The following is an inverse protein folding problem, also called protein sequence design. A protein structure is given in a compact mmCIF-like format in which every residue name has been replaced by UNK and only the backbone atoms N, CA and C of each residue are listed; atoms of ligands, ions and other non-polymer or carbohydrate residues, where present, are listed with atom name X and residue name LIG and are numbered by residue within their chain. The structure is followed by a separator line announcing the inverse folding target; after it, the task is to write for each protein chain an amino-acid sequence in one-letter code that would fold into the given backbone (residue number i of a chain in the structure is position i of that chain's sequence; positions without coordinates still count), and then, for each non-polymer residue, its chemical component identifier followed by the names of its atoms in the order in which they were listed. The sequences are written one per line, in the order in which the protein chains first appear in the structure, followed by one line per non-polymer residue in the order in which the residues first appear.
data_IF_647490355485
#
_entry.id   IF_647490355485
#
_cell.length_a   1.000
_cell.length_b   1.000
_cell.length_c   1.000
_cell.angle_alpha   90.00
_cell.angle_beta   90.00
_cell.angle_gamma   90.00
#
_symmetry.space_group_name_H-M   'P 1'
#
loop_
_entity.id
_entity.type
_entity.pdbx_description
1 polymer ?
#
# COMPACT_ATOMS: atom_id res chain seq x y z
N UNK A 1 -35.29 -2.92 -114.21
CA UNK A 1 -34.76 -4.25 -114.74
C UNK A 1 -34.20 -4.65 -114.11
N UNK A 2 -34.46 -6.30 -113.66
CA UNK A 2 -33.66 -7.51 -113.19
C UNK A 2 -32.59 -6.73 -111.68
N UNK A 3 -33.46 -8.19 -111.10
CA UNK A 3 -32.41 -8.83 -110.34
C UNK A 3 -31.17 -8.33 -109.39
N UNK A 4 -31.07 -9.00 -108.00
CA UNK A 4 -31.31 -10.36 -107.48
C UNK A 4 -30.91 -9.64 -105.59
N UNK A 5 -31.48 -10.00 -104.97
CA UNK A 5 -31.70 -11.05 -103.62
C UNK A 5 -30.62 -11.96 -103.14
N UNK A 6 -31.01 -11.95 -101.59
CA UNK A 6 -30.64 -12.85 -100.91
C UNK A 6 -28.86 -12.17 -99.65
N UNK A 7 -28.89 -11.50 -98.58
CA UNK A 7 -28.84 -12.41 -97.13
C UNK A 7 -27.84 -13.55 -97.44
N UNK A 8 -27.26 -12.80 -96.27
CA UNK A 8 -26.07 -13.85 -94.95
C UNK A 8 -25.20 -12.75 -93.66
N UNK A 9 -25.82 -12.58 -93.21
CA UNK A 9 -25.47 -13.14 -91.57
C UNK A 9 -23.78 -12.81 -91.47
N UNK A 10 -23.89 -11.78 -90.60
CA UNK A 10 -23.14 -12.36 -89.44
C UNK A 10 -22.79 -10.95 -87.97
N UNK A 11 -23.02 -11.23 -86.90
CA UNK A 11 -22.50 -10.83 -85.99
C UNK A 11 -21.55 -9.36 -85.57
N UNK A 12 -21.66 -8.39 -84.90
CA UNK A 12 -21.00 -8.45 -83.51
C UNK A 12 -20.37 -6.81 -83.30
N UNK A 13 -20.86 -6.46 -82.43
CA UNK A 13 -19.92 -5.65 -81.78
C UNK A 13 -19.91 -3.84 -81.68
N UNK A 14 -20.72 -2.88 -81.12
CA UNK A 14 -20.40 -1.48 -81.54
C UNK A 14 -19.49 -1.42 -79.89
N UNK A 15 -18.29 -0.78 -80.41
CA UNK A 15 -18.42 1.08 -79.53
C UNK A 15 -17.97 0.44 -77.92
N UNK A 16 -17.25 1.63 -77.44
CA UNK A 16 -16.64 3.15 -77.72
C UNK A 16 -15.89 3.05 -76.98
N UNK A 17 -14.71 3.82 -76.86
CA UNK A 17 -13.34 4.42 -75.80
C UNK A 17 -14.25 4.65 -74.85
N UNK A 18 -13.46 4.16 -73.73
CA UNK A 18 -13.66 4.31 -72.20
C UNK A 18 -12.77 5.50 -72.07
N UNK A 19 -14.10 6.96 -71.82
CA UNK A 19 -13.93 7.75 -70.86
C UNK A 19 -14.05 7.15 -69.33
N UNK A 20 -12.90 6.79 -68.78
CA UNK A 20 -12.89 6.68 -66.90
C UNK A 20 -13.34 7.72 -66.67
N UNK A 21 -14.54 7.54 -66.43
CA UNK A 21 -15.45 8.40 -65.20
C UNK A 21 -14.88 7.34 -63.81
N UNK A 22 -13.76 8.15 -63.14
CA UNK A 22 -13.67 8.16 -61.87
C UNK A 22 -15.32 9.02 -60.81
N UNK A 23 -15.51 7.42 -60.74
CA UNK A 23 -16.77 7.85 -60.02
C UNK A 23 -16.65 8.39 -58.81
N UNK A 24 -16.58 9.49 -58.09
CA UNK A 24 -16.35 9.89 -56.83
C UNK A 24 -17.33 8.79 -56.25
N UNK A 25 -16.70 7.96 -55.21
CA UNK A 25 -17.69 7.21 -54.41
C UNK A 25 -18.24 8.27 -53.61
N UNK A 26 -19.50 8.67 -53.76
CA UNK A 26 -20.49 8.49 -52.57
C UNK A 26 -19.67 7.92 -50.96
N UNK A 27 -18.77 7.97 -50.64
CA UNK A 27 -18.68 8.23 -49.07
C UNK A 27 -19.57 9.16 -48.62
N UNK A 28 -20.88 8.43 -48.54
CA UNK A 28 -22.08 9.09 -47.87
C UNK A 28 -21.48 9.28 -46.21
N UNK A 29 -20.95 10.74 -45.74
CA UNK A 29 -20.83 11.53 -44.96
C UNK A 29 -21.93 10.73 -43.95
N UNK A 30 -21.43 9.83 -43.09
CA UNK A 30 -22.56 9.37 -41.71
C UNK A 30 -23.43 10.80 -41.91
N UNK A 31 -23.95 10.47 -41.98
CA UNK A 31 -25.41 11.19 -42.04
C UNK A 31 -25.31 11.90 -40.33
N UNK A 32 -24.67 13.06 -40.39
CA UNK A 32 -25.16 14.09 -38.86
C UNK A 32 -26.19 13.26 -38.24
N UNK A 33 -26.35 12.48 -37.16
CA UNK A 33 -27.36 11.96 -36.38
C UNK A 33 -27.85 13.25 -35.50
N UNK A 34 -29.16 13.10 -34.78
CA UNK A 34 -29.52 13.68 -33.53
C UNK A 34 -29.47 13.31 -32.53
N UNK A 35 -28.71 13.48 -31.54
CA UNK A 35 -27.87 13.25 -30.20
C UNK A 35 -29.07 12.80 -29.07
N UNK A 36 -30.23 12.40 -29.43
CA UNK A 36 -31.31 11.82 -29.23
C UNK A 36 -31.15 10.70 -29.41
N UNK A 37 -30.97 10.46 -30.53
CA UNK A 37 -30.73 8.97 -30.96
C UNK A 37 -29.84 8.29 -30.14
N UNK A 38 -28.85 8.43 -30.01
CA UNK A 38 -27.66 8.01 -28.68
C UNK A 38 -27.62 8.30 -27.34
N UNK A 39 -28.13 9.79 -27.00
CA UNK A 39 -28.79 9.68 -25.80
C UNK A 39 -30.33 9.25 -25.36
N UNK A 40 -30.54 8.31 -25.36
CA UNK A 40 -31.48 7.83 -25.08
C UNK A 40 -32.17 7.86 -23.52
N UNK A 41 -31.12 7.10 -22.49
CA UNK A 41 -31.03 7.21 -21.04
C UNK A 41 -30.79 8.40 -20.73
N UNK A 42 -32.01 9.60 -19.90
CA UNK A 42 -31.53 10.49 -19.63
C UNK A 42 -31.55 10.83 -17.69
N UNK A 43 -32.27 9.52 -17.26
CA UNK A 43 -31.93 9.29 -16.21
C UNK A 43 -30.68 8.33 -15.39
N UNK A 44 -29.38 9.17 -15.57
CA UNK A 44 -28.04 8.30 -15.25
C UNK A 44 -27.78 7.32 -13.68
N UNK A 45 -29.21 7.73 -12.91
CA UNK A 45 -28.53 6.63 -11.95
C UNK A 45 -27.82 7.31 -11.35
N UNK A 46 -26.98 6.85 -10.16
CA UNK A 46 -26.15 7.22 -9.26
C UNK A 46 -24.38 7.06 -10.21
N UNK A 47 -24.08 8.23 -9.94
CA UNK A 47 -22.64 8.96 -10.46
C UNK A 47 -21.98 9.24 -10.03
N UNK A 48 -20.76 8.41 -9.90
CA UNK A 48 -19.48 8.70 -8.55
C UNK A 48 -19.01 10.19 -8.91
N UNK A 49 -18.94 10.93 -8.03
CA UNK A 49 -17.98 12.52 -8.37
C UNK A 49 -16.94 12.70 -6.90
N UNK A 50 -16.29 13.53 -7.11
CA UNK A 50 -15.22 14.41 -6.06
C UNK A 50 -16.02 14.75 -4.92
N UNK A 51 -16.82 15.78 -5.23
CA UNK A 51 -17.77 16.55 -5.01
C UNK A 51 -19.61 16.41 -4.98
N UNK A 52 -20.07 16.90 -4.05
CA UNK A 52 -21.42 17.16 -4.27
C UNK A 52 -22.04 17.41 -5.99
N UNK A 53 -21.34 18.39 -6.07
CA UNK A 53 -21.31 19.11 -7.77
C UNK A 53 -20.48 18.28 -8.60
N UNK A 54 -20.98 17.54 -9.40
CA UNK A 54 -20.09 17.04 -10.25
C UNK A 54 -19.10 17.69 -11.07
N UNK A 55 -18.69 17.66 -11.54
CA UNK A 55 -17.68 18.54 -12.90
C UNK A 55 -18.14 17.33 -14.03
N UNK A 56 -18.18 18.29 -15.25
CA UNK A 56 -18.54 18.10 -16.31
C UNK A 56 -17.88 16.70 -16.97
N UNK A 57 -17.12 16.71 -16.58
CA UNK A 57 -16.38 14.89 -17.15
C UNK A 57 -17.36 13.93 -16.37
N UNK A 58 -17.23 14.35 -15.10
CA UNK A 58 -17.62 13.19 -14.27
C UNK A 58 -19.35 12.53 -14.91
N UNK A 59 -20.05 13.79 -14.87
CA UNK A 59 -21.45 13.87 -15.92
C UNK A 59 -21.19 13.47 -17.23
N UNK A 60 -20.03 13.27 -18.20
CA UNK A 60 -20.04 12.86 -19.16
C UNK A 60 -19.75 11.29 -19.41
N UNK A 61 -19.09 10.63 -18.22
CA UNK A 61 -18.35 9.41 -18.04
C UNK A 61 -20.05 8.78 -17.77
N UNK A 62 -20.67 9.12 -16.84
CA UNK A 62 -22.27 8.78 -16.51
C UNK A 62 -23.00 8.75 -17.37
N UNK A 63 -22.86 9.62 -18.44
CA UNK A 63 -23.31 9.42 -20.01
C UNK A 63 -23.26 8.07 -20.72
N UNK A 64 -21.88 8.17 -20.75
CA UNK A 64 -21.28 6.73 -21.75
C UNK A 64 -21.37 5.72 -21.30
N UNK A 65 -21.35 5.44 -19.69
CA UNK A 65 -21.70 4.05 -19.21
C UNK A 65 -23.70 3.70 -19.31
N UNK A 66 -24.47 4.71 -19.34
CA UNK A 66 -26.00 4.58 -19.68
C UNK A 66 -25.92 4.64 -21.45
N UNK A 67 -25.25 5.20 -22.37
CA UNK A 67 -25.41 5.50 -23.52
C UNK A 67 -23.87 5.34 -24.08
N UNK A 68 -23.48 4.39 -24.40
CA UNK A 68 -22.46 3.47 -25.09
C UNK A 68 -22.21 3.97 -26.36
N UNK A 69 -23.06 4.30 -27.12
CA UNK A 69 -23.15 4.85 -28.99
C UNK A 69 -22.38 6.57 -28.32
N UNK A 70 -23.21 7.02 -27.08
CA UNK A 70 -22.45 8.89 -27.64
C UNK A 70 -20.92 8.80 -27.51
N UNK A 71 -20.64 9.40 -28.46
CA UNK A 71 -19.58 10.41 -28.23
C UNK A 71 -19.39 11.40 -27.18
N UNK A 72 -19.11 11.35 -26.55
CA UNK A 72 -18.64 12.63 -25.05
C UNK A 72 -17.61 13.29 -25.83
N UNK A 73 -17.10 13.71 -26.73
CA UNK A 73 -16.03 14.50 -27.60
C UNK A 73 -16.49 15.63 -27.93
N UNK A 74 -18.01 15.27 -28.30
CA UNK A 74 -19.00 16.42 -29.46
C UNK A 74 -19.98 17.08 -28.54
N UNK A 75 -20.15 16.14 -27.16
CA UNK A 75 -20.59 17.30 -26.06
C UNK A 75 -20.49 18.33 -25.64
N UNK A 76 -21.10 19.29 -24.58
CA UNK A 76 -20.80 20.13 -23.64
C UNK A 76 -21.82 20.09 -22.64
N UNK A 77 -21.46 19.92 -21.58
CA UNK A 77 -22.15 19.91 -20.18
C UNK A 77 -22.55 21.61 -19.54
N UNK A 78 -23.64 21.64 -19.33
CA UNK A 78 -23.77 22.92 -18.43
C UNK A 78 -25.03 23.03 -17.24
N UNK A 79 -25.31 24.04 -16.70
CA UNK A 79 -26.16 23.86 -15.60
C UNK A 79 -25.54 22.81 -14.96
N UNK A 80 -24.65 22.72 -14.60
CA UNK A 80 -24.59 21.29 -13.13
C UNK A 80 -24.98 21.24 -12.05
N UNK A 81 -25.86 20.65 -11.88
CA UNK A 81 -26.63 20.74 -10.17
C UNK A 81 -26.09 19.26 -9.49
N UNK A 82 -26.69 19.31 -8.44
CA UNK A 82 -26.55 18.28 -7.72
C UNK A 82 -26.93 16.86 -8.03
N UNK A 83 -28.32 16.86 -9.04
CA UNK A 83 -28.80 16.47 -9.37
C UNK A 83 -29.59 15.70 -11.20
N UNK A 84 -28.68 16.86 -11.50
CA UNK A 84 -28.77 17.13 -13.33
C UNK A 84 -27.95 17.84 -13.57
N UNK A 85 -27.85 17.80 -14.95
CA UNK A 85 -27.14 18.93 -15.41
C UNK A 85 -27.44 19.08 -17.38
N UNK A 86 -27.28 20.27 -18.37
CA UNK A 86 -28.08 20.43 -19.17
C UNK A 86 -26.62 19.95 -20.65
N UNK A 87 -27.55 19.00 -21.28
CA UNK A 87 -26.43 18.79 -22.47
C UNK A 87 -26.60 19.48 -23.84
N UNK A 88 -25.22 19.70 -24.19
CA UNK A 88 -25.62 20.16 -25.64
C UNK A 88 -24.77 20.09 -26.70
N UNK A 89 -24.62 20.00 -28.20
CA UNK A 89 -23.85 19.63 -28.54
C UNK A 89 -22.87 20.68 -28.92
N UNK A 90 -21.48 20.15 -28.98
CA UNK A 90 -20.58 21.45 -29.12
C UNK A 90 -20.18 21.96 -30.58
N UNK A 91 -20.11 23.52 -30.52
CA UNK A 91 -20.03 23.98 -32.09
C UNK A 91 -19.23 23.39 -32.98
N UNK A 92 -19.78 23.65 -34.11
CA UNK A 92 -19.06 22.58 -35.66
C UNK A 92 -18.92 21.51 -35.42
N UNK A 93 -19.45 20.57 -34.52
CA UNK A 93 -19.33 18.56 -34.27
C UNK A 93 -19.66 18.32 -35.73
N UNK A 94 -19.33 17.19 -36.16
CA UNK A 94 -19.73 16.49 -37.21
C UNK A 94 -20.59 15.27 -37.03
N UNK A 95 -20.83 14.90 -35.61
CA UNK A 95 -21.50 14.00 -35.67
C UNK A 95 -22.89 13.77 -35.44
N UNK A 96 -23.15 15.26 -34.47
CA UNK A 96 -24.43 15.40 -34.05
C UNK A 96 -24.62 16.95 -34.08
N UNK A 97 -26.19 16.92 -34.63
CA UNK A 97 -26.72 17.84 -35.01
C UNK A 97 -27.10 19.16 -33.98
N UNK A 98 -26.71 20.05 -34.25
CA UNK A 98 -26.61 21.55 -33.08
C UNK A 98 -28.17 21.18 -32.60
N UNK A 99 -28.59 21.09 -31.58
CA UNK A 99 -30.14 21.41 -30.74
C UNK A 99 -30.25 22.40 -30.78
N UNK A 100 -31.84 22.43 -30.75
CA UNK A 100 -32.47 23.74 -30.42
C UNK A 100 -32.59 24.16 -29.42
N UNK A 101 -32.96 22.95 -28.50
CA UNK A 101 -32.86 23.09 -26.73
C UNK A 101 -31.80 21.83 -26.16
N UNK A 102 -31.04 22.37 -24.73
CA UNK A 102 -30.16 21.50 -24.00
C UNK A 102 -31.28 20.47 -23.51
N UNK A 103 -30.58 19.74 -23.78
CA UNK A 103 -31.22 18.15 -23.08
C UNK A 103 -31.15 18.22 -21.69
N UNK A 104 -32.03 17.85 -20.59
CA UNK A 104 -31.93 17.37 -19.53
C UNK A 104 -31.37 16.38 -19.17
N UNK A 105 -30.48 15.60 -18.25
CA UNK A 105 -30.11 14.47 -17.61
C UNK A 105 -30.29 14.80 -15.94
N UNK A 106 -30.67 13.67 -15.71
CA UNK A 106 -31.09 13.40 -13.76
C UNK A 106 -29.62 12.32 -13.74
N UNK A 107 -29.80 12.75 -11.90
CA UNK A 107 -28.47 11.64 -11.65
C UNK A 107 -28.59 11.71 -10.00
N UNK A 108 -28.31 10.43 -9.21
CA UNK A 108 -28.11 10.98 -7.73
C UNK A 108 -26.24 10.70 -7.78
N UNK A 109 -25.49 11.43 -6.65
CA UNK A 109 -24.11 11.58 -6.78
C UNK A 109 -23.56 10.91 -5.56
N UNK A 110 -23.14 10.07 -5.61
CA UNK A 110 -22.31 9.20 -4.95
C UNK A 110 -20.65 9.79 -4.95
N UNK A 111 -20.41 10.60 -3.69
CA UNK A 111 -19.38 11.01 -3.17
C UNK A 111 -18.45 10.12 -3.68
N UNK A 112 -17.24 9.70 -4.50
CA UNK A 112 -16.12 9.04 -4.51
C UNK A 112 -15.48 9.74 -3.53
N UNK A 113 -14.63 8.49 -2.71
CA UNK A 113 -13.59 8.83 -1.74
C UNK A 113 -12.53 9.63 -2.73
N UNK A 114 -11.81 10.70 -2.76
CA UNK A 114 -10.59 10.89 -2.84
C UNK A 114 -9.28 11.13 -2.72
N UNK A 115 -8.72 9.54 -2.98
CA UNK A 115 -7.83 8.47 -3.26
C UNK A 115 -6.41 9.71 -3.68
N UNK A 116 -5.47 9.86 -2.49
CA UNK A 116 -3.91 10.49 -2.87
C UNK A 116 -3.37 9.57 -3.37
N UNK A 117 -2.27 10.25 -3.68
CA UNK A 117 -1.14 8.92 -4.05
C UNK A 117 -0.13 8.76 -3.06
N UNK A 118 0.08 7.80 -2.73
CA UNK A 118 0.91 7.71 -1.33
C UNK A 118 2.43 8.24 -1.39
N UNK A 119 2.90 8.65 -2.21
CA UNK A 119 4.11 9.28 -2.37
C UNK A 119 3.69 10.39 -1.50
N UNK A 120 2.81 11.26 -1.90
CA UNK A 120 2.39 12.33 -0.76
C UNK A 120 3.00 12.13 0.38
N UNK A 121 2.72 10.86 1.26
CA UNK A 121 2.39 10.65 2.51
C UNK A 121 4.07 10.22 2.84
N UNK A 122 3.88 8.77 2.06
CA UNK A 122 5.42 8.38 1.78
C UNK A 122 6.44 9.09 1.44
N UNK A 123 7.21 10.37 1.53
CA UNK A 123 8.48 11.34 1.31
C UNK A 123 9.70 10.37 1.43
N UNK A 124 9.23 9.71 2.96
CA UNK A 124 11.08 9.51 3.54
C UNK A 124 11.19 7.82 3.14
N UNK A 125 11.74 7.02 2.03
CA UNK A 125 11.86 6.05 1.85
C UNK A 125 13.55 5.39 2.45
N UNK A 126 14.35 6.06 2.87
CA UNK A 126 15.42 5.51 3.74
C UNK A 126 14.99 5.65 5.31
N UNK A 127 14.59 4.57 5.82
CA UNK A 127 14.28 5.10 7.19
C UNK A 127 15.07 5.10 8.30
N UNK A 128 16.36 4.72 7.40
CA UNK A 128 17.83 5.06 8.85
C UNK A 128 17.42 3.47 9.99
N UNK A 129 17.92 3.38 10.86
CA UNK A 129 17.90 2.13 11.68
C UNK A 129 16.75 2.03 12.25
N UNK A 130 16.00 1.18 11.87
CA UNK A 130 14.97 -0.11 12.82
C UNK A 130 14.70 -1.03 13.72
N UNK A 131 14.30 -1.24 14.57
CA UNK A 131 14.21 -1.86 15.66
C UNK A 131 13.48 -3.43 15.45
N UNK A 132 14.16 -4.57 15.56
CA UNK A 132 13.16 -5.76 15.09
C UNK A 132 13.90 -6.52 15.94
N UNK A 133 13.14 -7.81 15.72
CA UNK A 133 13.49 -8.80 16.97
C UNK A 133 14.64 -9.75 16.26
N UNK A 134 14.39 -9.86 14.94
CA UNK A 134 15.59 -10.60 14.39
C UNK A 134 15.83 -9.92 13.29
N UNK A 135 16.93 -10.50 12.37
CA UNK A 135 17.59 -9.50 11.20
C UNK A 135 16.96 -9.54 10.09
N UNK A 136 16.15 -10.05 10.02
CA UNK A 136 14.98 -10.03 9.16
C UNK A 136 13.54 -9.24 9.75
N UNK A 137 13.05 -8.00 9.60
CA UNK A 137 12.21 -7.41 10.50
C UNK A 137 10.44 -8.40 9.74
N UNK A 138 9.55 -8.15 10.68
CA UNK A 138 8.42 -8.33 10.24
C UNK A 138 7.48 -6.90 9.56
N UNK A 139 6.20 -7.35 9.28
CA UNK A 139 6.01 -6.26 8.19
C UNK A 139 5.51 -5.03 9.54
N UNK A 140 4.86 -5.47 10.94
CA UNK A 140 4.57 -4.08 11.65
C UNK A 140 5.84 -3.48 12.19
N UNK A 141 6.77 -4.25 11.70
CA UNK A 141 8.32 -3.43 12.63
C UNK A 141 8.58 -2.33 11.32
N UNK A 142 8.73 -2.44 10.33
CA UNK A 142 8.61 -1.99 8.71
C UNK A 142 7.83 -0.92 8.83
N UNK A 143 6.23 -1.09 8.97
CA UNK A 143 5.28 0.39 8.95
C UNK A 143 5.46 0.86 10.10
N UNK A 144 6.24 0.22 11.48
CA UNK A 144 6.73 1.28 12.50
C UNK A 144 7.66 2.35 11.81
N UNK A 145 8.61 1.87 11.50
CA UNK A 145 9.89 2.81 10.73
C UNK A 145 9.19 3.61 10.25
N UNK A 146 8.50 3.24 9.27
CA UNK A 146 7.62 4.11 7.85
C UNK A 146 6.84 5.65 8.52
N UNK A 147 5.91 5.08 9.43
CA UNK A 147 5.49 6.21 10.53
C UNK A 147 6.46 6.82 11.16
N UNK A 148 7.59 6.04 11.46
CA UNK A 148 8.41 7.27 12.44
C UNK A 148 9.10 8.06 11.21
N UNK A 149 8.90 8.12 10.36
CA UNK A 149 9.55 8.83 9.68
C UNK A 149 8.70 9.79 8.45
N UNK A 150 7.70 8.99 8.51
CA UNK A 150 6.37 9.72 7.29
C UNK A 150 4.98 9.54 8.43
N UNK A 151 4.97 10.37 9.55
CA UNK A 151 3.59 10.52 10.32
C UNK A 151 2.50 10.48 9.94
N UNK A 152 2.17 11.04 8.48
CA UNK A 152 0.76 10.99 7.74
C UNK A 152 0.65 9.85 7.07
N UNK A 153 1.26 9.10 7.04
CA UNK A 153 1.04 7.64 6.49
C UNK A 153 0.68 6.51 6.77
N UNK A 154 -0.73 6.11 6.23
CA UNK A 154 -2.19 5.28 6.98
C UNK A 154 -1.26 3.89 6.56
N UNK A 155 -1.65 3.39 7.83
CA UNK A 155 -0.31 2.18 7.98
C UNK A 155 -1.34 0.89 7.47
N UNK A 156 -2.70 0.66 8.07
CA UNK A 156 -3.76 -0.16 7.93
C UNK A 156 -3.97 0.09 6.10
N UNK A 157 -3.55 0.62 5.21
CA UNK A 157 -3.70 0.76 4.17
C UNK A 157 -2.96 0.47 3.43
N UNK A 158 -1.93 -0.65 3.55
CA UNK A 158 -0.58 -0.62 3.47
C UNK A 158 -0.10 -2.00 3.31
N UNK A 159 0.36 -2.89 2.52
CA UNK A 159 0.81 -4.32 2.46
C UNK A 159 2.39 -4.19 2.70
N UNK A 160 3.30 -5.00 3.11
CA UNK A 160 4.71 -4.93 2.61
C UNK A 160 4.97 -6.33 2.40
N UNK A 161 5.41 -6.40 1.48
CA UNK A 161 6.15 -7.10 0.65
C UNK A 161 7.61 -7.20 0.67
N UNK A 162 8.28 -8.63 0.05
CA UNK A 162 9.61 -8.46 -0.29
C UNK A 162 11.12 -8.11 1.09
N UNK A 163 10.42 -8.62 1.99
CA UNK A 163 11.32 -8.20 3.58
C UNK A 163 12.68 -8.34 3.17
N UNK A 164 13.60 -8.19 3.62
CA UNK A 164 15.04 -7.89 3.67
C UNK A 164 15.95 -7.49 5.03
N UNK A 165 16.74 -8.03 5.68
CA UNK A 165 17.54 -7.23 6.35
C UNK A 165 17.76 -5.79 6.07
N UNK A 166 17.69 -5.56 4.81
CA UNK A 166 18.05 -4.27 4.13
C UNK A 166 16.91 -3.41 3.76
N UNK A 167 15.81 -3.67 3.88
CA UNK A 167 14.70 -3.38 2.98
C UNK A 167 13.56 -3.83 2.71
N UNK A 168 12.24 -3.55 2.30
CA UNK A 168 11.11 -3.85 2.14
C UNK A 168 10.44 -3.21 0.62
N UNK A 169 9.03 -3.66 0.30
CA UNK A 169 8.39 -3.08 -0.73
C UNK A 169 7.07 -2.83 -0.08
N UNK A 170 6.61 -2.15 -0.57
CA UNK A 170 5.46 -1.32 -0.15
C UNK A 170 4.62 -1.09 -1.20
N UNK A 171 3.01 -1.63 -1.03
CA UNK A 171 2.47 -1.86 -1.80
C UNK A 171 0.84 -1.16 -1.34
N UNK A 172 -0.05 -0.68 -1.32
CA UNK A 172 -0.99 -0.10 -1.31
C UNK A 172 -2.28 -1.00 -1.30
N UNK A 173 -3.24 -1.86 -0.31
CA UNK A 173 -3.77 -2.56 -0.14
C UNK A 173 -4.93 -2.29 -1.41
N UNK A 174 -5.58 -3.43 -1.64
CA UNK A 174 -6.39 -3.14 -2.66
C UNK A 174 -8.28 -2.64 -2.43
N UNK A 175 -8.03 -2.70 -0.91
CA UNK A 175 -9.41 -2.31 -0.86
C UNK A 175 -9.10 -0.83 0.06
N UNK A 176 -8.33 -0.15 -0.75
CA UNK A 176 -7.83 1.23 -0.04
C UNK A 176 -8.65 2.26 -0.25
N UNK A 177 -9.58 2.95 0.84
CA UNK A 177 -10.02 4.20 1.14
C UNK A 177 -9.57 5.44 1.01
N UNK A 178 -7.58 5.64 0.79
CA UNK A 178 -6.99 6.27 1.14
C UNK A 178 -6.15 6.94 -0.02
N UNK A 179 -5.85 5.72 -0.25
CA UNK A 179 -4.46 5.80 -1.23
C UNK A 179 -4.89 5.19 -2.62
N UNK A 180 -4.16 5.64 -4.04
CA UNK A 180 -4.58 5.24 -5.21
C UNK A 180 -3.42 3.60 -5.35
N UNK A 181 -4.30 3.03 -6.32
CA UNK A 181 -3.22 1.57 -6.65
C UNK A 181 -2.04 2.06 -7.05
N UNK A 182 -0.93 1.41 -6.54
CA UNK A 182 0.36 1.34 -7.18
C UNK A 182 0.77 0.80 -8.45
N UNK A 183 1.05 1.46 -9.27
CA UNK A 183 1.74 0.87 -10.24
C UNK A 183 2.46 0.09 -10.48
N UNK A 184 3.71 0.46 -9.29
CA UNK A 184 4.68 -0.29 -9.06
C UNK A 184 5.06 -0.24 -7.18
N UNK A 185 5.25 -1.36 -6.61
CA UNK A 185 5.49 -1.24 -5.71
C UNK A 185 6.81 -0.22 -5.07
N UNK A 186 6.85 0.75 -4.07
CA UNK A 186 7.80 1.51 -3.29
C UNK A 186 8.65 0.68 -2.62
N UNK A 187 10.19 0.71 -3.11
CA UNK A 187 11.28 0.17 -1.91
C UNK A 187 11.43 1.07 -1.19
N UNK A 188 11.30 0.39 0.15
CA UNK A 188 12.06 1.44 1.35
C UNK A 188 13.26 0.22 1.91
N UNK A 189 14.33 1.24 2.64
CA UNK A 189 15.70 0.70 3.00
C UNK A 189 15.67 1.28 4.15
N UNK A 190 16.56 0.25 5.12
CA UNK A 190 16.55 0.87 6.59
C UNK A 190 17.87 -0.75 6.84
N UNK A 191 17.92 0.06 8.05
CA UNK A 191 19.50 -1.42 9.11
C UNK A 191 18.66 -1.50 10.19
N UNK A 192 19.03 -2.96 10.28
CA UNK A 192 18.26 -3.33 11.56
C UNK A 192 19.10 -3.25 12.71
N UNK A 193 18.50 -2.72 13.91
CA UNK A 193 19.29 -2.98 15.02
C UNK A 193 18.35 -4.52 15.45
N UNK A 194 18.62 -5.26 15.73
CA UNK A 194 18.19 -6.34 16.51
C UNK A 194 17.50 -5.98 18.13
N UNK A 195 16.10 -6.19 18.36
CA UNK A 195 15.89 -5.65 19.80
C UNK A 195 16.37 -6.69 20.86
N UNK A 196 16.92 -6.33 21.84
CA UNK A 196 17.66 -7.18 22.85
C UNK A 196 16.71 -7.58 23.99
N UNK A 197 16.41 -8.86 23.60
CA UNK A 197 14.74 -9.18 24.21
C UNK A 197 15.54 -9.66 25.79
N UNK A 198 15.67 -8.67 26.68
CA UNK A 198 16.16 -8.56 28.08
C UNK A 198 15.22 -9.53 28.94
N UNK A 199 15.45 -10.42 30.04
CA UNK A 199 14.42 -10.94 30.66
C UNK A 199 14.95 -10.92 32.12
N UNK A 200 14.00 -10.91 33.35
CA UNK A 200 14.18 -10.64 34.93
C UNK A 200 14.96 -11.50 35.56
N UNK A 201 16.09 -11.04 35.92
CA UNK A 201 17.24 -12.23 36.80
C UNK A 201 16.50 -12.90 37.40
N UNK A 202 15.38 -12.80 38.26
CA UNK A 202 14.57 -13.41 38.89
C UNK A 202 13.67 -14.65 38.21
N UNK A 203 13.87 -14.64 37.04
CA UNK A 203 13.46 -15.72 36.16
C UNK A 203 14.44 -16.60 36.25
N UNK A 204 15.76 -16.86 36.16
CA UNK A 204 16.83 -17.74 36.79
C UNK A 204 17.12 -17.99 37.88
N UNK A 205 17.72 -16.60 38.33
CA UNK A 205 17.94 -16.29 40.01
C UNK A 205 17.04 -16.80 41.15
N UNK A 206 16.04 -18.02 40.92
CA UNK A 206 14.97 -18.45 41.67
C UNK A 206 15.35 -19.07 43.30
N UNK A 207 16.45 -18.90 43.65
CA UNK A 207 17.07 -19.64 44.92
C UNK A 207 18.08 -18.70 45.10
N UNK A 208 17.67 -17.72 46.21
CA UNK A 208 18.52 -16.68 46.56
C UNK A 208 18.80 -16.99 48.03
N UNK A 209 18.44 -18.11 48.94
CA UNK A 209 19.45 -18.88 49.84
C UNK A 209 20.33 -20.17 49.22
N UNK A 210 21.60 -19.77 49.39
CA UNK A 210 22.66 -20.50 48.45
C UNK A 210 22.87 -21.88 49.69
N UNK A 211 22.66 -21.59 50.58
CA UNK A 211 22.54 -22.61 51.63
C UNK A 211 24.25 -22.69 52.06
N UNK A 212 24.71 -23.69 52.71
CA UNK A 212 26.44 -23.60 53.10
C UNK A 212 27.46 -23.94 51.60
N UNK A 213 28.10 -23.20 51.49
CA UNK A 213 29.31 -22.49 50.59
C UNK A 213 30.41 -22.73 50.90
N UNK A 214 31.51 -23.14 50.12
CA UNK A 214 32.80 -23.54 50.61
C UNK A 214 33.66 -21.94 50.31
N UNK A 215 34.10 -21.96 51.04
CA UNK A 215 34.98 -20.57 51.10
C UNK A 215 36.49 -20.75 51.80
N UNK A 216 37.51 -20.16 50.74
CA UNK A 216 38.79 -20.14 51.41
C UNK A 216 39.07 -18.98 52.98
N UNK A 217 38.11 -18.33 53.49
CA UNK A 217 37.93 -17.04 53.91
C UNK A 217 36.87 -17.58 54.41
N UNK A 218 36.52 -16.46 55.87
CA UNK A 218 35.04 -16.17 56.83
C UNK A 218 34.18 -15.51 55.69
N UNK A 219 34.92 -14.34 54.94
CA UNK A 219 34.63 -13.40 53.63
C UNK A 219 34.01 -13.82 52.48
N UNK A 220 33.47 -14.45 51.78
CA UNK A 220 33.57 -14.85 50.22
C UNK A 220 34.09 -14.52 49.31
N UNK A 221 34.38 -14.47 48.49
CA UNK A 221 35.03 -13.57 47.00
C UNK A 221 33.35 -13.98 46.51
N UNK A 222 33.65 -12.33 44.95
CA UNK A 222 32.63 -12.71 43.99
C UNK A 222 32.69 -13.79 43.55
N UNK A 223 33.79 -14.99 43.63
CA UNK A 223 33.56 -15.65 42.18
C UNK A 223 33.06 -16.70 43.23
N UNK A 224 33.80 -16.82 44.47
CA UNK A 224 32.67 -18.30 45.22
C UNK A 224 30.91 -17.99 45.40
N UNK A 225 30.44 -17.00 45.50
CA UNK A 225 28.93 -16.61 45.69
C UNK A 225 28.63 -16.60 44.08
N UNK A 226 29.06 -16.35 42.77
CA UNK A 226 28.89 -16.79 41.64
C UNK A 226 28.60 -18.26 41.52
N UNK A 227 29.85 -18.64 41.50
CA UNK A 227 29.41 -20.43 41.78
C UNK A 227 29.02 -21.01 42.36
N UNK A 228 28.14 -20.57 43.23
CA UNK A 228 27.34 -20.95 44.59
C UNK A 228 25.49 -20.51 43.81
N UNK A 229 25.79 -19.34 43.41
CA UNK A 229 24.88 -19.75 42.85
C UNK A 229 24.09 -19.83 41.62
N UNK A 230 25.29 -20.35 40.89
CA UNK A 230 25.12 -21.22 39.58
C UNK A 230 24.70 -22.61 40.08
N UNK A 231 25.59 -22.90 41.21
CA UNK A 231 24.93 -24.29 41.54
C UNK A 231 23.75 -24.95 42.20
N UNK A 232 22.88 -23.57 42.59
CA UNK A 232 21.72 -23.46 43.01
C UNK A 232 20.58 -22.88 41.61
N UNK A 233 20.70 -22.49 40.34
CA UNK A 233 20.44 -22.01 40.01
C UNK A 233 21.29 -22.01 38.34
N UNK A 234 21.58 -23.20 37.58
CA UNK A 234 22.04 -23.29 36.24
C UNK A 234 22.01 -23.02 35.64
N UNK A 235 20.40 -21.91 35.30
CA UNK A 235 20.80 -20.96 33.99
C UNK A 235 21.02 -19.67 34.34
N UNK A 236 21.24 -19.61 35.43
CA UNK A 236 22.03 -17.72 35.50
C UNK A 236 23.59 -17.69 34.87
N UNK A 237 23.50 -16.82 34.33
CA UNK A 237 24.44 -16.17 33.42
C UNK A 237 25.38 -14.92 34.05
N UNK A 238 26.14 -15.70 34.69
CA UNK A 238 27.46 -15.14 35.98
C UNK A 238 27.78 -13.98 35.40
N UNK A 239 28.28 -14.41 34.09
CA UNK A 239 28.73 -13.30 33.05
C UNK A 239 28.54 -11.96 32.92
N UNK A 240 27.05 -11.83 33.05
CA UNK A 240 26.04 -10.69 33.14
C UNK A 240 26.06 -9.89 34.20
N UNK A 241 26.67 -10.47 35.50
CA UNK A 241 26.16 -10.15 37.30
C UNK A 241 27.66 -9.64 37.81
N UNK A 242 27.26 -8.56 38.53
CA UNK A 242 28.12 -8.79 39.62
C UNK A 242 27.98 -8.58 40.78
N UNK A 243 29.12 -9.05 41.89
CA UNK A 243 28.74 -8.96 43.08
C UNK A 243 28.95 -8.20 44.03
N UNK A 244 28.22 -7.27 44.92
CA UNK A 244 28.46 -6.73 45.83
C UNK A 244 28.41 -6.79 47.47
N UNK A 245 28.55 -5.78 48.45
CA UNK A 245 28.32 -6.17 49.62
C UNK A 245 28.57 -7.26 49.85
N UNK A 246 29.43 -8.13 49.96
CA UNK A 246 29.95 -9.45 50.91
C UNK A 246 30.11 -9.44 52.21
N UNK A 247 29.66 -10.75 52.84
CA UNK A 247 30.11 -10.90 54.15
C UNK A 247 29.71 -12.34 54.59
N UNK A 248 29.95 -12.23 55.68
CA UNK A 248 29.99 -13.75 56.10
C UNK A 248 28.87 -14.69 55.88
N UNK A 249 27.63 -14.27 55.67
CA UNK A 249 26.16 -14.50 55.79
C UNK A 249 25.22 -14.13 54.01
N UNK A 250 26.08 -13.36 53.58
CA UNK A 250 25.70 -12.87 52.19
C UNK A 250 25.88 -11.74 51.68
N UNK A 251 25.50 -11.49 50.52
CA UNK A 251 26.08 -10.27 49.59
C UNK A 251 24.88 -10.19 48.57
N UNK A 252 25.07 -8.78 48.02
CA UNK A 252 23.81 -8.11 47.35
C UNK A 252 24.38 -8.60 45.63
N UNK A 253 23.51 -8.78 44.56
CA UNK A 253 23.62 -8.93 43.07
C UNK A 253 23.41 -8.17 42.48
N UNK A 254 24.12 -7.26 41.43
CA UNK A 254 23.75 -6.70 40.45
C UNK A 254 23.28 -7.25 39.11
N UNK A 255 22.85 -6.67 37.84
CA UNK A 255 22.83 -7.14 36.64
C UNK A 255 24.01 -5.66 35.93
N UNK A 256 25.28 -6.54 35.36
CA UNK A 256 26.40 -5.59 34.69
C UNK A 256 25.69 -4.65 33.94
N UNK A 257 26.31 -3.38 33.49
CA UNK A 257 25.80 -2.01 32.53
C UNK A 257 26.10 -2.51 31.58
N UNK A 258 25.26 -2.88 30.53
CA UNK A 258 25.26 -2.94 29.08
C UNK A 258 24.82 -4.68 29.12
N UNK A 259 24.57 -5.57 30.03
CA UNK A 259 24.25 -6.33 30.23
C UNK A 259 22.82 -6.94 28.56
N UNK A 260 23.46 -8.39 28.25
CA UNK A 260 22.53 -8.73 26.72
C UNK A 260 21.95 -9.53 26.89
N UNK A 261 21.28 -10.23 28.40
CA UNK A 261 20.69 -11.10 28.98
C UNK A 261 19.96 -10.24 29.97
N UNK A 262 19.94 -9.68 31.02
CA UNK A 262 19.39 -9.46 31.62
C UNK A 262 18.73 -8.30 32.24
N UNK A 263 17.69 -7.52 32.21
CA UNK A 263 16.88 -6.04 32.76
C UNK A 263 17.88 -5.74 33.71
N UNK A 264 18.24 -3.99 33.00
CA UNK A 264 18.78 -3.48 34.53
C UNK A 264 17.74 -3.52 35.92
N UNK A 265 18.49 -3.87 37.54
CA UNK A 265 17.88 -4.13 38.71
C UNK A 265 17.42 -2.70 38.83
N UNK A 266 16.32 -2.65 39.40
CA UNK A 266 15.82 -1.06 39.96
C UNK A 266 16.53 -1.28 41.93
N UNK A 267 16.94 -2.48 42.21
CA UNK A 267 17.27 -2.58 43.34
C UNK A 267 18.35 -3.96 43.71
N UNK A 268 19.49 -4.24 44.35
CA UNK A 268 20.19 -5.02 44.66
C UNK A 268 19.51 -6.64 44.54
N UNK A 269 19.49 -7.68 43.99
CA UNK A 269 19.12 -9.17 45.30
C UNK A 269 19.68 -9.35 46.00
N UNK A 270 19.23 -9.55 47.02
CA UNK A 270 20.28 -10.12 48.10
C UNK A 270 20.07 -11.43 48.37
N UNK A 271 21.09 -12.49 48.16
CA UNK A 271 21.53 -13.70 48.60
C UNK A 271 22.41 -14.01 49.96
N UNK A 272 21.56 -14.88 50.28
CA UNK A 272 21.69 -15.88 52.13
C UNK A 272 22.58 -16.65 51.62
N UNK A 273 23.44 -16.77 52.55
CA UNK A 273 24.62 -18.47 52.90
C UNK A 273 24.92 -18.66 53.85
N UNK A 274 25.66 -19.70 54.58
CA UNK A 274 26.60 -20.12 55.84
C UNK A 274 28.29 -20.42 54.93
N UNK A 275 29.03 -19.91 55.80
CA UNK A 275 30.37 -20.46 54.92
C UNK A 275 30.98 -21.54 55.80
N UNK A 276 31.51 -22.61 54.87
CA UNK A 276 32.25 -23.55 55.84
C UNK A 276 33.85 -22.93 55.38
N UNK A 277 34.47 -23.13 55.79
CA UNK A 277 36.17 -23.30 55.69
C UNK A 277 36.62 -24.40 55.19
N UNK A 278 37.10 -23.53 53.88
CA UNK A 278 38.04 -25.38 52.46
C UNK A 278 39.39 -25.17 54.09
N UNK A 279 39.59 -26.33 54.66
CA UNK A 279 40.57 -27.01 55.62
C UNK A 279 41.51 -27.18 54.53
N UNK A 280 42.60 -26.29 53.79
CA UNK A 280 43.38 -26.29 53.44
C UNK A 280 44.66 -27.12 53.98
#
# INVERSE_FOLDING_TARGET
MKKLLSVLATLGLTATAGATVIACGDKNPEAIKDLSVDLTVKDLGEITAAAATPTSEEVLIGIVVKNANVQKAELVVGDITATGASITVKEGSTVYNKLANPIAVTFTVKIGTVLKDLSTDLTVTNLGEITAAAATPTSQEVLTGIVAKNANVQTAELVVGDITATGASITVNEGSTVYNKLANPIAVTFTVKIATVLKDLSTDLTVTNLGEITAAAATPTSQEVLDAIVAKNANVQTAELAVGDITATGASITVNEGSTVYNKLANPIAVTFTVKASNT
#
